data_IF_606925011273
#
_entry.id   IF_606925011273
#
_cell.length_a   1.000
_cell.length_b   1.000
_cell.length_c   1.000
_cell.angle_alpha   90.00
_cell.angle_beta   90.00
_cell.angle_gamma   90.00
#
_symmetry.space_group_name_H-M   'P 1'
#
loop_
_entity.id
_entity.type
_entity.pdbx_description
1 polymer ?
#
# COMPACT_ATOMS: atom_id res chain seq x y z
N UNK A 1 -5.55 -3.60 -15.04
CA UNK A 1 -5.75 -2.32 -14.94
C UNK A 1 -5.54 -1.89 -13.75
N UNK A 2 -4.53 -0.93 -13.56
CA UNK A 2 -3.38 -0.96 -12.43
C UNK A 2 -4.27 -0.37 -11.71
N UNK A 3 -3.79 -0.67 -9.78
CA UNK A 3 -4.64 0.56 -9.06
C UNK A 3 -4.86 2.36 -9.75
N UNK A 4 -3.87 2.58 -10.59
CA UNK A 4 -4.22 3.99 -11.07
C UNK A 4 -4.82 3.77 -12.19
N UNK A 5 -5.51 2.59 -13.21
CA UNK A 5 -6.48 2.81 -13.91
C UNK A 5 -5.48 3.79 -15.16
N UNK A 6 -4.52 4.07 -15.61
CA UNK A 6 -3.64 4.94 -16.73
C UNK A 6 -4.29 6.37 -16.15
N UNK A 7 -4.57 6.60 -15.02
CA UNK A 7 -4.25 8.38 -14.09
C UNK A 7 -3.25 8.20 -13.19
N UNK A 8 -3.12 10.07 -13.46
CA UNK A 8 -1.76 9.62 -12.57
C UNK A 8 -1.79 9.84 -11.19
N UNK A 9 -2.89 9.96 -11.17
CA UNK A 9 -3.60 10.30 -9.75
C UNK A 9 -5.13 9.41 -9.04
N UNK A 10 -4.80 9.07 -7.62
CA UNK A 10 -6.24 8.39 -7.05
C UNK A 10 -6.51 9.28 -6.07
N UNK A 11 -8.02 9.90 -5.80
CA UNK A 11 -8.66 10.12 -4.74
C UNK A 11 -8.01 9.44 -3.32
N UNK A 12 -7.59 10.03 -2.12
CA UNK A 12 -7.44 9.08 -0.83
C UNK A 12 -9.12 8.13 -1.13
N UNK A 13 -10.35 8.85 -0.81
CA UNK A 13 -11.10 7.77 -0.36
C UNK A 13 -11.21 6.71 -1.18
N UNK A 14 -11.13 6.62 -2.76
CA UNK A 14 -10.67 5.62 -3.38
C UNK A 14 -9.67 3.97 -3.03
N UNK A 15 -8.80 5.48 -2.82
CA UNK A 15 -7.14 4.26 -1.80
C UNK A 15 -7.76 3.82 -0.73
N UNK A 16 -8.52 4.33 -0.36
CA UNK A 16 -8.88 3.49 1.22
C UNK A 16 -9.59 2.48 1.34
N UNK A 17 -10.71 2.96 0.24
CA UNK A 17 -11.65 2.06 -0.20
C UNK A 17 -11.01 0.63 -0.74
N UNK A 18 -9.80 0.80 -1.37
CA UNK A 18 -9.09 -0.16 -2.12
C UNK A 18 -8.54 -1.00 -1.08
N UNK A 19 -7.79 0.07 -0.04
CA UNK A 19 -7.20 -1.02 0.92
C UNK A 19 -8.31 -1.70 2.04
N UNK A 20 -9.60 -1.08 2.12
CA UNK A 20 -10.35 -1.96 2.80
C UNK A 20 -10.73 -3.18 2.02
N UNK A 21 -11.15 -3.01 1.01
CA UNK A 21 -12.01 -3.90 -0.19
C UNK A 21 -10.83 -5.46 -0.51
N UNK A 22 -9.67 -4.59 -0.53
CA UNK A 22 -8.81 -5.81 -0.78
C UNK A 22 -8.45 -6.70 0.25
N UNK A 23 -8.76 -8.00 -0.34
CA UNK A 23 -8.38 -9.39 0.51
C UNK A 23 -7.54 -9.87 -0.24
N UNK A 24 -6.34 -9.69 -0.15
CA UNK A 24 -4.79 -9.75 -0.70
C UNK A 24 -4.45 -10.74 -0.04
N UNK A 25 -3.91 -12.00 -0.10
CA UNK A 25 -3.49 -13.38 0.35
C UNK A 25 -2.30 -13.26 -0.10
N UNK A 26 -1.26 -12.96 0.35
CA UNK A 26 -0.16 -13.11 -0.46
C UNK A 26 0.06 -14.58 -0.08
N UNK A 27 0.87 -15.60 -0.94
CA UNK A 27 1.18 -16.66 -0.73
C UNK A 27 2.39 -16.94 0.32
N UNK A 28 1.80 -17.46 1.23
CA UNK A 28 2.44 -18.08 3.05
C UNK A 28 2.10 -16.97 3.75
N UNK A 29 1.85 -15.79 3.61
CA UNK A 29 1.38 -14.74 4.77
C UNK A 29 0.17 -14.92 5.14
N UNK A 30 0.18 -14.30 6.39
CA UNK A 30 -1.07 -13.79 6.35
C UNK A 30 -2.18 -12.66 6.35
N UNK A 31 -2.98 -12.47 5.90
CA UNK A 31 -3.82 -11.78 5.27
C UNK A 31 -3.40 -10.32 6.52
N UNK A 32 -3.15 -8.96 5.87
CA UNK A 32 -2.76 -7.80 6.84
C UNK A 32 -4.56 -7.81 7.46
N UNK A 33 -4.30 -7.91 8.51
CA UNK A 33 -5.55 -7.25 9.65
C UNK A 33 -5.91 -5.57 9.02
N UNK A 34 -7.28 -5.41 8.92
CA UNK A 34 -7.80 -4.35 8.51
C UNK A 34 -7.04 -3.07 9.53
N UNK A 35 -7.19 -3.51 10.93
CA UNK A 35 -6.08 -2.40 11.39
C UNK A 35 -4.45 -2.47 11.12
N UNK A 36 -4.32 -3.13 10.48
CA UNK A 36 -2.83 -2.96 9.92
C UNK A 36 -2.73 -2.33 8.26
N UNK A 37 -3.63 -2.57 7.57
CA UNK A 37 -3.93 -2.03 6.33
C UNK A 37 -4.57 -0.55 6.84
N UNK A 38 -5.41 0.07 7.51
CA UNK A 38 -5.01 1.69 8.32
C UNK A 38 -3.78 2.29 8.37
N UNK A 39 -3.09 1.31 9.14
CA UNK A 39 -1.88 1.93 9.65
C UNK A 39 -1.09 2.13 7.92
N UNK A 40 -1.02 1.41 6.74
CA UNK A 40 -0.39 1.94 5.94
C UNK A 40 -0.57 2.99 5.28
N UNK A 41 -1.74 3.58 5.24
CA UNK A 41 -2.63 4.81 4.94
C UNK A 41 -1.82 5.93 6.10
N UNK A 42 -1.71 6.15 7.24
CA UNK A 42 -1.69 7.11 7.86
C UNK A 42 0.19 7.19 7.80
N UNK A 43 0.50 5.47 7.75
CA UNK A 43 2.16 6.09 8.00
C UNK A 43 3.06 6.11 6.99
N UNK A 44 2.31 5.85 5.21
CA UNK A 44 3.06 6.10 4.46
C UNK A 44 2.37 7.13 3.25
N UNK A 45 1.12 7.14 3.63
CA UNK A 45 0.62 7.94 2.23
C UNK A 45 -0.32 9.25 3.68
N UNK A 46 0.33 9.79 4.41
CA UNK A 46 0.02 10.32 5.62
C UNK A 46 -0.98 11.62 4.20
N UNK A 47 -1.82 12.39 5.40
CA UNK A 47 -2.84 13.44 4.31
C UNK A 47 -1.73 15.20 5.08
N UNK A 48 -1.34 15.40 4.45
CA UNK A 48 -0.15 16.50 4.55
C UNK A 48 -0.91 17.44 3.65
N UNK A 49 -0.93 16.99 2.64
CA UNK A 49 -1.49 18.56 1.60
C UNK A 49 -2.74 18.09 0.64
N UNK A 50 -3.11 16.67 0.08
CA UNK A 50 -3.89 16.86 -1.03
C UNK A 50 -5.09 15.39 -0.87
N UNK A 51 -5.77 16.27 -1.40
CA UNK A 51 -7.08 14.99 -1.64
C UNK A 51 -6.90 13.49 -2.61
N UNK A 52 -5.99 13.74 -2.69
CA UNK A 52 -5.13 12.61 -4.22
C UNK A 52 -4.13 11.71 -3.52
N UNK A 53 -3.66 10.65 -3.87
CA UNK A 53 -2.22 10.15 -4.39
C UNK A 53 -1.83 10.11 -5.38
N UNK A 54 -1.02 10.87 -6.26
CA UNK A 54 -0.33 10.33 -6.99
C UNK A 54 0.44 9.21 -7.20
N UNK A 55 0.87 8.62 -8.76
CA UNK A 55 1.31 7.59 -8.73
C UNK A 55 3.13 7.62 -8.43
N UNK A 56 3.74 8.70 -8.71
CA UNK A 56 4.67 9.13 -8.13
C UNK A 56 4.86 8.88 -6.70
N UNK A 57 4.20 9.88 -5.30
CA UNK A 57 3.84 9.66 -4.52
C UNK A 57 3.82 7.98 -4.00
N UNK A 58 3.07 7.48 -4.33
CA UNK A 58 2.87 6.23 -4.51
C UNK A 58 4.20 5.20 -4.42
N UNK A 59 4.73 5.42 -5.45
CA UNK A 59 6.08 4.90 -6.07
C UNK A 59 7.31 5.32 -5.18
N UNK A 60 7.14 6.49 -4.90
CA UNK A 60 8.33 6.63 -3.70
C UNK A 60 8.02 6.36 -2.36
N UNK A 61 6.42 6.62 -1.46
CA UNK A 61 6.27 5.40 -0.44
C UNK A 61 6.83 4.45 -0.64
N UNK A 62 6.49 3.65 -1.54
CA UNK A 62 7.05 2.13 -1.52
C UNK A 62 8.64 2.05 -1.63
N UNK A 63 9.09 2.83 -2.13
CA UNK A 63 10.69 2.63 -2.13
C UNK A 63 11.28 3.09 -0.79
N UNK A 64 10.66 4.10 -0.55
CA UNK A 64 11.35 4.26 0.82
C UNK A 64 11.17 3.09 1.95
N UNK A 65 9.92 2.20 2.24
CA UNK A 65 9.77 1.35 2.70
C UNK A 65 10.70 -0.18 2.55
N UNK A 66 10.83 -0.20 1.08
CA UNK A 66 11.79 -1.01 0.70
C UNK A 66 13.25 -0.72 1.64
N UNK A 67 13.85 0.59 1.59
CA UNK A 67 14.49 0.96 2.14
C UNK A 67 14.92 0.71 3.32
N UNK A 68 13.98 0.98 3.86
CA UNK A 68 13.84 0.75 5.74
C UNK A 68 13.47 -0.28 5.84
N UNK A 69 13.28 -1.19 5.23
CA UNK A 69 13.49 -3.06 5.44
C UNK A 69 14.72 -3.30 5.36
N UNK A 70 15.69 -3.09 4.58
CA UNK A 70 17.05 -3.41 3.62
C UNK A 70 18.22 -2.68 5.43
N UNK A 71 16.86 -1.88 5.91
CA UNK A 71 18.45 -0.93 7.09
C UNK A 71 17.65 -1.60 8.37
N UNK A 72 16.56 -2.43 8.13
CA UNK A 72 15.94 -2.73 9.41
C UNK A 72 16.27 -4.03 10.38
N UNK A 73 17.12 -4.09 10.88
CA UNK A 73 17.53 -5.36 11.78
C UNK A 73 17.13 -6.11 12.47
N UNK A 74 15.92 -5.85 13.31
CA UNK A 74 14.77 -6.61 13.50
C UNK A 74 14.14 -7.68 13.15
N UNK A 75 14.33 -8.45 12.83
CA UNK A 75 13.40 -9.85 12.30
C UNK A 75 12.05 -9.78 12.17
N UNK A 76 11.57 -8.95 13.13
CA UNK A 76 10.17 -9.20 13.20
C UNK A 76 9.62 -8.07 12.50
N UNK A 77 10.13 -6.66 12.77
CA UNK A 77 9.82 -5.56 12.23
C UNK A 77 9.86 -5.88 10.55
N UNK A 78 11.25 -6.65 10.30
CA UNK A 78 11.57 -6.99 8.98
C UNK A 78 10.39 -7.59 7.88
N UNK A 79 10.06 -8.79 8.54
CA UNK A 79 9.20 -9.77 8.21
C UNK A 79 7.59 -8.69 7.99
N UNK A 80 7.35 -7.91 9.17
CA UNK A 80 6.46 -6.59 8.76
C UNK A 80 6.09 -6.08 7.51
N UNK A 81 7.17 -5.09 7.37
CA UNK A 81 7.66 -4.36 6.52
C UNK A 81 7.54 -5.19 4.94
N UNK A 82 8.22 -6.55 4.84
CA UNK A 82 8.10 -7.25 4.12
C UNK A 82 6.39 -7.42 3.28
N UNK A 83 5.88 -7.66 4.40
CA UNK A 83 4.37 -8.39 4.22
C UNK A 83 3.69 -6.80 3.68
N UNK A 84 3.82 -5.62 4.47
CA UNK A 84 3.36 -4.21 3.86
C UNK A 84 3.61 -3.91 1.97
N UNK A 85 4.94 -4.41 1.92
CA UNK A 85 5.44 -3.95 1.05
C UNK A 85 4.44 -4.88 -0.33
N UNK A 86 4.93 -6.31 -0.26
CA UNK A 86 3.91 -7.10 -0.64
C UNK A 86 2.64 -6.82 -1.52
N UNK A 87 1.82 -6.16 0.21
CA UNK A 87 0.16 -6.10 0.26
C UNK A 87 -0.11 -4.52 -1.27
N UNK A 88 1.43 -3.84 -0.80
CA UNK A 88 1.39 -2.64 -1.78
C UNK A 88 1.28 -2.75 -2.91
N UNK A 89 2.70 -3.92 -3.62
CA UNK A 89 2.58 -4.41 -4.98
C UNK A 89 1.82 -4.71 -5.32
N UNK A 90 1.08 -5.85 -4.45
CA UNK A 90 0.27 -6.62 -5.03
C UNK A 90 -1.34 -5.59 -5.31
N UNK A 91 -1.46 -4.85 -4.45
CA UNK A 91 -2.31 -3.55 -4.77
C UNK A 91 -2.50 -3.02 -5.72
N UNK A 92 -0.95 -2.32 -6.05
CA UNK A 92 -0.14 -1.75 -7.38
C UNK A 92 -1.14 -2.61 -8.53
N UNK A 93 -0.74 -3.92 -8.32
CA UNK A 93 -0.85 -4.57 -9.86
C UNK A 93 -2.51 -5.07 -9.81
N UNK A 94 -3.44 -5.06 -8.71
CA UNK A 94 -4.82 -5.77 -8.95
C UNK A 94 -5.74 -4.87 -9.58
N UNK A 95 -6.20 -5.56 -10.69
CA UNK A 95 -7.31 -5.05 -11.11
C UNK A 95 -9.02 -4.45 -10.34
N UNK A 96 -9.02 -3.32 -9.75
CA UNK A 96 -10.45 -2.93 -9.28
C UNK A 96 -11.27 -2.35 -10.34
N UNK A 97 -12.31 -3.47 -10.29
CA UNK A 97 -13.55 -3.20 -11.31
C UNK A 97 -14.28 -1.57 -10.67
N UNK A 98 -14.32 -0.47 -11.25
CA UNK A 98 -14.71 1.05 -11.40
C UNK A 98 -16.39 -0.43 -10.79
N UNK A 99 -17.10 0.33 -10.21
CA UNK A 99 -18.39 0.21 -10.16
C UNK A 99 -19.24 1.71 -10.55
#
# INVERSE_FOLDING_TARGET
MSLFEKKPEIPRRQFKNFLKSTEIKSEGQRQLKPRERKKLEVKYFPRKYHSTISKGEYQRSLHSLKEQKRLEQDFQKKTKMQREIKYLEELQKRDFPVK
#
